data_IF_057924085294
#
_entry.id   IF_057924085294
#
_cell.length_a   1.000
_cell.length_b   1.000
_cell.length_c   1.000
_cell.angle_alpha   90.00
_cell.angle_beta   90.00
_cell.angle_gamma   90.00
#
_symmetry.space_group_name_H-M   'P 1'
#
loop_
_entity.id
_entity.type
_entity.pdbx_description
1 polymer ?
#
# COMPACT_ATOMS: atom_id res chain seq x y z
N UNK A 1 12.12 3.22 5.97
CA UNK A 1 12.53 3.58 7.28
C UNK A 1 13.63 3.44 8.05
N UNK A 2 14.35 2.06 7.97
CA UNK A 2 14.82 1.50 8.96
C UNK A 2 16.62 2.36 8.39
N UNK A 3 16.34 2.30 6.58
CA UNK A 3 17.58 3.16 5.88
C UNK A 3 17.81 4.26 5.99
N UNK A 4 16.75 5.27 6.63
CA UNK A 4 16.81 6.60 6.61
C UNK A 4 17.43 6.91 7.97
N UNK A 5 17.15 6.02 8.80
CA UNK A 5 18.14 5.94 10.44
C UNK A 5 19.63 5.52 10.22
N UNK A 6 19.80 4.43 9.85
CA UNK A 6 20.73 4.08 9.01
C UNK A 6 21.53 3.56 7.86
N UNK A 7 22.14 4.32 7.51
CA UNK A 7 22.51 4.09 6.06
C UNK A 7 23.00 2.98 5.81
N UNK A 8 23.82 2.35 6.27
CA UNK A 8 24.22 0.61 6.32
C UNK A 8 22.91 -0.01 6.13
N UNK A 9 21.80 -0.05 6.29
CA UNK A 9 20.92 -0.33 6.03
C UNK A 9 20.07 -0.77 5.06
N UNK A 10 21.49 -1.03 3.82
CA UNK A 10 21.30 -0.57 2.43
C UNK A 10 20.70 -2.04 1.67
N UNK A 11 19.94 -2.29 0.83
CA UNK A 11 19.75 -3.21 -0.06
C UNK A 11 21.33 -3.59 -1.11
N UNK A 12 22.09 -3.09 -1.47
CA UNK A 12 23.41 -2.98 -1.87
C UNK A 12 24.56 -3.57 -1.09
N UNK A 13 24.52 -3.10 -0.42
CA UNK A 13 25.76 -3.48 0.66
C UNK A 13 25.30 -4.43 2.12
N UNK A 14 24.21 -5.58 1.81
CA UNK A 14 23.68 -6.31 2.44
C UNK A 14 23.69 -7.61 1.86
N UNK A 15 24.65 -8.18 2.09
CA UNK A 15 24.13 -9.40 1.44
C UNK A 15 23.28 -10.60 1.28
N UNK A 16 22.55 -11.00 -0.12
CA UNK A 16 21.40 -11.75 -0.13
C UNK A 16 21.54 -13.37 0.75
N UNK A 17 20.05 -13.54 1.28
CA UNK A 17 20.04 -14.31 2.10
C UNK A 17 19.92 -15.86 1.42
N UNK A 18 20.85 -17.01 1.69
CA UNK A 18 20.56 -18.15 0.94
C UNK A 18 19.68 -19.00 0.73
N UNK A 19 18.45 -18.40 1.69
CA UNK A 19 17.36 -19.19 1.14
C UNK A 19 15.82 -18.34 0.47
N UNK A 20 16.38 -17.13 -0.53
CA UNK A 20 15.86 -15.92 -0.84
C UNK A 20 16.39 -15.44 -1.57
N UNK A 21 15.99 -14.70 -3.12
CA UNK A 21 16.48 -14.60 -3.85
C UNK A 21 16.22 -12.60 -3.13
N UNK A 22 16.02 -12.50 -2.19
CA UNK A 22 15.35 -10.93 -1.50
C UNK A 22 17.29 -10.57 -0.85
N UNK A 23 17.18 -9.42 -0.18
CA UNK A 23 18.08 -8.72 0.69
C UNK A 23 17.72 -9.01 1.69
N UNK A 24 19.15 -9.53 2.73
CA UNK A 24 18.61 -9.63 3.83
C UNK A 24 18.39 -8.60 4.46
N UNK A 25 18.22 -7.09 4.29
CA UNK A 25 17.31 -6.04 4.41
C UNK A 25 16.13 -6.17 4.45
N UNK A 26 15.39 -6.61 3.13
CA UNK A 26 14.11 -6.72 2.74
C UNK A 26 13.46 -7.66 3.62
N UNK A 27 14.16 -8.65 3.89
CA UNK A 27 13.65 -10.20 4.61
C UNK A 27 13.84 -9.61 6.13
N UNK A 28 14.61 -8.93 7.02
CA UNK A 28 14.33 -8.93 8.35
C UNK A 28 13.88 -7.58 8.62
N UNK A 29 13.52 -6.43 7.50
CA UNK A 29 12.49 -5.52 7.54
C UNK A 29 11.17 -5.80 7.31
N UNK A 30 10.81 -6.55 6.83
CA UNK A 30 9.77 -7.70 6.82
C UNK A 30 8.91 -8.54 7.78
N UNK A 31 10.62 -9.18 8.28
CA UNK A 31 9.99 -10.07 9.71
C UNK A 31 9.51 -8.96 11.01
N UNK A 32 10.12 -7.62 10.93
CA UNK A 32 10.13 -6.60 12.11
C UNK A 32 9.08 -5.87 11.39
N UNK A 33 8.47 -5.58 10.20
CA UNK A 33 7.34 -5.07 10.28
C UNK A 33 5.86 -6.72 10.79
N UNK A 34 6.20 -7.52 10.47
CA UNK A 34 5.10 -8.71 10.75
C UNK A 34 4.84 -9.19 11.95
N UNK A 35 6.08 -8.95 12.63
CA UNK A 35 6.19 -8.96 14.16
C UNK A 35 5.42 -8.05 14.89
N UNK A 36 5.58 -6.66 14.37
CA UNK A 36 5.17 -5.03 15.22
C UNK A 36 3.28 -5.28 14.61
N UNK A 37 2.78 -5.97 13.71
CA UNK A 37 1.91 -5.86 13.39
C UNK A 37 0.63 -6.92 14.09
N UNK A 38 1.90 -7.71 15.16
CA UNK A 38 0.95 -9.23 15.50
C UNK A 38 -0.08 -8.46 16.81
N UNK A 39 0.60 -7.62 17.60
CA UNK A 39 -0.34 -7.16 18.52
C UNK A 39 -1.53 -6.37 18.34
N UNK A 40 -1.67 -5.95 16.99
CA UNK A 40 -3.04 -5.12 16.53
C UNK A 40 -3.67 -5.78 16.10
N UNK A 41 -3.61 -7.29 15.35
CA UNK A 41 -4.39 -8.65 15.39
C UNK A 41 -5.17 -8.62 16.55
N UNK A 42 -4.63 -8.53 18.10
CA UNK A 42 -5.39 -8.85 18.82
C UNK A 42 -6.86 -7.96 19.33
N UNK A 43 -6.38 -7.01 18.84
CA UNK A 43 -7.31 -6.22 19.34
C UNK A 43 -8.69 -6.08 18.71
N UNK A 44 -9.66 -5.91 19.83
CA UNK A 44 -10.96 -6.23 19.00
C UNK A 44 -11.33 -5.21 18.27
N UNK A 45 -12.44 -5.44 17.14
CA UNK A 45 -12.93 -4.58 16.03
C UNK A 45 -13.27 -3.11 16.10
N UNK A 46 -13.98 -3.11 17.55
CA UNK A 46 -14.04 -1.61 18.22
C UNK A 46 -13.41 -0.81 18.47
N UNK A 47 -12.16 -1.15 19.19
CA UNK A 47 -11.06 -0.80 19.26
C UNK A 47 -10.17 0.06 18.07
N UNK A 48 -10.31 -1.03 17.22
CA UNK A 48 -9.25 -0.83 15.74
C UNK A 48 -9.84 0.70 15.11
N UNK A 49 -11.13 0.85 15.12
CA UNK A 49 -11.96 1.86 14.57
C UNK A 49 -10.82 3.83 15.15
N UNK A 50 -10.53 3.28 16.24
CA UNK A 50 -9.22 4.74 16.63
C UNK A 50 -8.22 4.62 16.36
N UNK A 51 -7.61 3.37 15.91
CA UNK A 51 -6.78 3.02 14.64
C UNK A 51 -6.73 3.48 13.04
N UNK A 52 -8.07 3.36 12.58
CA UNK A 52 -8.13 4.03 11.61
C UNK A 52 -8.70 5.23 11.86
N UNK A 53 -9.24 6.06 12.88
CA UNK A 53 -9.47 7.37 12.59
C UNK A 53 -7.74 8.37 12.58
N UNK A 54 -7.05 7.39 13.71
CA UNK A 54 -5.51 8.11 13.67
C UNK A 54 -5.32 8.18 12.21
N UNK A 55 -5.24 7.13 11.45
CA UNK A 55 -4.53 7.05 9.83
C UNK A 55 -5.12 7.76 8.64
N UNK A 56 -6.60 8.15 9.12
CA UNK A 56 -7.05 9.00 7.93
C UNK A 56 -6.65 10.05 8.19
N UNK A 57 -6.08 10.79 9.29
CA UNK A 57 -5.85 12.34 9.13
C UNK A 57 -4.43 12.11 9.05
N UNK A 58 -3.52 10.84 9.22
CA UNK A 58 -1.97 11.04 9.26
C UNK A 58 -1.38 10.77 7.90
N UNK A 59 -2.36 9.16 7.42
CA UNK A 59 -1.98 9.86 5.96
C UNK A 59 -2.26 10.08 4.72
N UNK A 60 -3.32 10.98 4.65
CA UNK A 60 -3.36 12.33 4.00
C UNK A 60 -2.54 13.15 4.21
N UNK A 61 -2.05 13.47 4.85
CA UNK A 61 -1.24 14.40 5.18
C UNK A 61 0.40 14.41 4.90
N UNK A 62 0.62 13.19 5.02
CA UNK A 62 1.64 12.39 4.57
C UNK A 62 1.51 12.47 3.10
N UNK A 63 0.58 12.04 2.70
CA UNK A 63 0.57 12.35 0.89
C UNK A 63 1.10 13.97 0.60
N UNK A 64 0.58 14.49 1.21
CA UNK A 64 0.28 15.85 0.73
C UNK A 64 1.95 16.19 0.60
N UNK A 65 2.35 16.10 1.83
CA UNK A 65 4.16 16.35 2.47
C UNK A 65 4.59 16.21 1.20
N UNK A 66 4.63 14.67 1.27
CA UNK A 66 5.13 13.99 -0.10
C UNK A 66 4.86 14.76 -1.94
N UNK A 67 3.64 15.00 -1.68
CA UNK A 67 3.63 16.00 -3.10
C UNK A 67 3.89 17.13 -2.50
N UNK A 68 3.87 18.37 -2.08
CA UNK A 68 4.74 19.39 -2.08
C UNK A 68 6.18 19.27 -1.87
N UNK A 69 6.93 18.26 -1.41
CA UNK A 69 8.26 18.34 -1.79
C UNK A 69 8.98 18.16 -2.48
N UNK A 70 7.74 17.09 -3.22
CA UNK A 70 8.41 16.35 -4.88
C UNK A 70 8.31 17.48 -5.56
N UNK A 71 7.34 17.93 -5.87
CA UNK A 71 6.97 19.36 -6.61
C UNK A 71 7.51 20.55 -6.67
N UNK A 72 8.55 20.85 -5.06
CA UNK A 72 9.34 21.51 -4.85
C UNK A 72 10.57 21.47 -5.36
N UNK A 73 11.11 19.95 -4.80
CA UNK A 73 12.23 19.36 -5.44
C UNK A 73 12.42 19.75 -6.95
N UNK A 74 11.46 19.18 -7.92
CA UNK A 74 11.35 19.43 -9.15
C UNK A 74 10.81 20.80 -10.06
N UNK A 75 10.66 21.55 -9.17
CA UNK A 75 10.83 22.90 -9.75
C UNK A 75 8.95 23.37 -10.47
N UNK A 76 8.21 22.12 -10.20
CA UNK A 76 7.12 22.23 -11.15
C UNK A 76 6.30 21.15 -10.95
N UNK A 77 5.12 20.76 -11.24
CA UNK A 77 4.27 19.44 -11.58
C UNK A 77 4.51 18.30 -12.42
N UNK A 78 5.63 18.29 -13.14
CA UNK A 78 6.43 17.59 -13.72
C UNK A 78 5.70 17.91 -15.59
N UNK A 79 6.28 16.88 -16.40
CA UNK A 79 5.86 17.11 -17.79
C UNK A 79 4.37 16.41 -18.20
N UNK A 80 3.50 15.38 -17.08
CA UNK A 80 2.71 14.90 -17.87
C UNK A 80 1.41 15.61 -17.84
N UNK A 81 1.40 17.32 -17.42
CA UNK A 81 -0.13 17.98 -17.60
C UNK A 81 0.16 18.63 -19.16
N UNK A 82 1.11 18.47 -19.67
CA UNK A 82 1.68 18.93 -21.02
C UNK A 82 2.13 17.78 -21.86
N UNK A 83 2.42 16.41 -21.47
CA UNK A 83 2.40 15.39 -22.41
C UNK A 83 1.39 14.98 -23.60
N UNK A 84 1.63 15.01 -24.66
CA UNK A 84 0.30 14.67 -26.07
C UNK A 84 0.07 13.28 -25.76
N UNK A 85 -1.20 12.73 -25.70
CA UNK A 85 -1.57 11.28 -26.14
C UNK A 85 -0.69 10.38 -27.16
N UNK A 86 0.18 9.96 -26.62
CA UNK A 86 0.99 8.78 -27.61
C UNK A 86 0.12 8.01 -28.56
N UNK A 87 -0.99 7.32 -27.60
CA UNK A 87 -1.74 5.86 -27.91
C UNK A 87 -3.43 6.79 -29.11
N UNK A 88 -3.68 6.40 -30.33
CA UNK A 88 -4.89 6.65 -30.68
C UNK A 88 -5.93 5.64 -31.28
N UNK A 89 -7.09 6.05 -31.78
CA UNK A 89 -7.96 4.94 -32.31
C UNK A 89 -8.34 3.63 -31.62
N UNK A 90 -8.12 2.61 -31.83
CA UNK A 90 -8.72 1.49 -31.07
C UNK A 90 -8.11 1.24 -30.45
N UNK A 91 -6.54 1.55 -29.94
CA UNK A 91 -5.89 1.04 -29.08
C UNK A 91 -5.73 1.93 -27.62
N UNK A 92 -6.10 2.98 -27.97
CA UNK A 92 -6.52 3.75 -26.94
C UNK A 92 -8.28 3.31 -26.30
N UNK A 93 -9.10 3.03 -26.89
CA UNK A 93 -10.09 2.86 -26.59
C UNK A 93 -9.73 1.53 -25.63
N UNK A 94 -8.77 0.48 -26.30
CA UNK A 94 -9.04 -0.43 -25.37
C UNK A 94 -8.05 -0.38 -24.02
N UNK A 95 -7.02 0.73 -23.96
CA UNK A 95 -6.03 0.82 -22.91
C UNK A 95 -7.30 1.35 -21.52
N UNK A 96 -8.17 2.62 -22.44
CA UNK A 96 -9.21 2.55 -21.63
C UNK A 96 -9.93 1.62 -20.56
N UNK A 97 -10.63 0.66 -21.88
CA UNK A 97 -11.38 -0.31 -21.06
C UNK A 97 -10.44 -0.92 -20.14
N UNK A 98 -9.09 -0.74 -20.58
CA UNK A 98 -8.06 -2.10 -19.62
C UNK A 98 -7.83 -1.26 -18.19
N UNK A 99 -7.41 0.00 -18.21
CA UNK A 99 -8.06 1.23 -17.20
C UNK A 99 -8.39 1.07 -16.05
N UNK A 100 -9.86 0.83 -16.28
CA UNK A 100 -11.05 1.01 -15.60
C UNK A 100 -11.41 -0.41 -15.63
N UNK A 101 -11.07 -1.33 -16.07
CA UNK A 101 -11.30 -3.29 -15.30
C UNK A 101 -10.13 -3.37 -14.48
N UNK A 102 -8.83 -2.47 -14.45
CA UNK A 102 -7.48 -2.83 -13.67
C UNK A 102 -8.48 -1.88 -12.37
N UNK A 103 -8.96 -0.70 -12.44
CA UNK A 103 -9.78 -0.32 -11.32
C UNK A 103 -10.42 -0.95 -10.37
N UNK A 104 -11.75 -1.30 -11.41
CA UNK A 104 -12.83 -2.10 -10.94
C UNK A 104 -11.88 -3.39 -9.58
N UNK A 105 -11.00 -3.98 -10.49
CA UNK A 105 -10.13 -5.68 -9.86
C UNK A 105 -9.80 -4.90 -8.38
N UNK A 106 -9.11 -3.69 -8.47
CA UNK A 106 -8.06 -3.46 -7.17
C UNK A 106 -9.76 -3.22 -6.28
N UNK A 107 -10.51 -2.97 -6.26
CA UNK A 107 -11.76 -2.88 -5.12
C UNK A 107 -12.31 -3.87 -4.79
N UNK A 108 -12.10 -4.98 -5.79
CA UNK A 108 -13.22 -5.83 -5.89
C UNK A 108 -13.26 -6.72 -4.41
N UNK A 109 -11.99 -7.01 -3.81
CA UNK A 109 -11.72 -7.76 -2.67
C UNK A 109 -12.41 -6.97 -1.69
N UNK A 110 -12.24 -5.67 -1.60
CA UNK A 110 -12.95 -4.47 -0.98
C UNK A 110 -14.54 -4.35 -0.86
N UNK A 111 -14.91 -4.41 -1.73
CA UNK A 111 -16.36 -4.50 -2.39
C UNK A 111 -16.91 -5.88 -1.63
N UNK A 112 -16.51 -7.49 -1.90
CA UNK A 112 -16.96 -8.53 -0.91
C UNK A 112 -16.78 -8.71 0.21
N UNK A 113 -15.82 -7.67 1.26
CA UNK A 113 -15.48 -7.80 2.49
C UNK A 113 -16.07 -6.55 2.40
N UNK A 114 -16.67 -5.58 1.90
CA UNK A 114 -17.44 -4.56 2.70
C UNK A 114 -18.62 -5.00 3.97
N UNK A 115 -19.17 -6.04 3.71
CA UNK A 115 -20.05 -6.46 4.26
C UNK A 115 -19.72 -6.80 6.08
N UNK A 116 -18.39 -7.31 6.10
CA UNK A 116 -18.23 -7.50 7.70
C UNK A 116 -17.96 -5.96 8.24
N UNK A 117 -17.92 -4.92 7.90
CA UNK A 117 -17.71 -3.55 8.38
C UNK A 117 -19.20 -3.26 8.47
N UNK A 118 -19.88 -2.87 7.64
CA UNK A 118 -21.36 -2.65 7.64
C UNK A 118 -22.04 -3.25 8.35
N UNK A 119 -22.41 -4.31 9.00
CA UNK A 119 -22.78 -5.40 9.89
C UNK A 119 -22.46 -4.57 11.34
N UNK A 120 -21.36 -3.51 11.44
CA UNK A 120 -21.45 -2.84 12.84
C UNK A 120 -21.73 -1.35 12.45
N UNK A 121 -22.78 -0.98 11.60
CA UNK A 121 -23.02 0.11 10.99
C UNK A 121 -24.50 -0.03 12.11
N UNK A 122 -25.00 1.29 12.33
CA UNK A 122 -25.85 1.37 13.29
C UNK A 122 -27.53 1.41 12.73
N UNK A 123 -27.02 1.98 11.64
CA UNK A 123 -28.08 2.29 10.47
C UNK A 123 -27.48 2.12 9.02
N UNK A 124 -28.11 1.20 8.19
CA UNK A 124 -27.73 1.15 6.90
C UNK A 124 -27.35 1.95 5.84
N UNK A 125 -28.30 2.98 6.07
CA UNK A 125 -27.64 4.07 5.00
C UNK A 125 -26.32 4.77 5.27
N UNK A 126 -25.77 4.59 6.89
CA UNK A 126 -24.46 5.03 7.47
C UNK A 126 -23.29 4.58 6.68
N UNK A 127 -23.26 3.24 6.27
CA UNK A 127 -22.73 2.36 5.34
C UNK A 127 -22.53 3.25 3.90
N UNK A 128 -23.76 3.19 3.36
CA UNK A 128 -23.89 3.70 1.94
C UNK A 128 -23.10 4.97 1.59
N UNK A 129 -23.90 6.27 2.21
CA UNK A 129 -22.98 6.91 2.07
C UNK A 129 -21.77 7.32 2.20
N UNK A 130 -20.94 6.97 3.26
CA UNK A 130 -19.32 7.09 3.75
C UNK A 130 -18.69 6.45 2.67
N UNK A 131 -19.23 5.17 2.00
CA UNK A 131 -18.79 4.33 1.06
C UNK A 131 -18.84 5.35 -0.69
N UNK A 132 -19.79 5.30 -0.70
CA UNK A 132 -19.94 6.05 -1.95
C UNK A 132 -19.21 7.49 -2.04
N UNK A 133 -19.20 8.18 -0.99
CA UNK A 133 -18.10 9.19 -1.56
C UNK A 133 -16.21 9.02 -0.81
N UNK A 134 -16.09 8.40 0.52
CA UNK A 134 -14.82 8.10 0.80
C UNK A 134 -14.17 7.41 -0.47
N UNK A 135 -14.54 6.48 -1.07
CA UNK A 135 -14.12 5.55 -2.47
C UNK A 135 -14.02 6.12 -3.51
N UNK A 136 -14.63 6.82 -3.95
CA UNK A 136 -14.04 7.45 -5.49
C UNK A 136 -13.19 8.84 -5.07
N UNK A 137 -13.81 9.38 -4.03
CA UNK A 137 -12.68 10.81 -3.92
C UNK A 137 -11.20 10.67 -3.29
N UNK A 138 -11.52 9.44 -2.20
CA UNK A 138 -10.44 9.25 -1.58
C UNK A 138 -9.10 8.82 -2.41
N UNK A 139 -9.91 7.67 -3.37
CA UNK A 139 -8.80 7.58 -5.04
C UNK A 139 -8.39 7.78 -5.86
N UNK A 140 -9.80 9.29 -6.01
CA UNK A 140 -8.89 10.38 -6.64
C UNK A 140 -7.69 11.28 -6.57
N UNK A 141 -7.96 11.20 -4.88
CA UNK A 141 -6.97 12.44 -4.65
C UNK A 141 -5.36 11.34 -4.72
N UNK A 142 -5.71 10.41 -4.22
CA UNK A 142 -4.55 9.41 -3.97
C UNK A 142 -3.46 9.43 -5.53
N UNK A 143 -4.45 9.07 -6.10
CA UNK A 143 -4.09 8.38 -7.89
C UNK A 143 -4.10 10.02 -8.11
N UNK A 144 -3.94 11.45 -8.34
CA UNK A 144 -3.71 12.29 -8.69
C UNK A 144 -1.77 12.27 -7.62
N UNK A 145 -2.30 12.58 -6.45
CA UNK A 145 -0.74 12.42 -6.27
C UNK A 145 0.25 11.87 -6.78
N UNK A 146 -0.25 10.28 -6.54
CA UNK A 146 0.82 9.35 -7.47
C UNK A 146 1.05 9.76 -8.92
N UNK A 147 0.08 10.39 -9.53
CA UNK A 147 0.56 10.80 -10.97
C UNK A 147 1.38 11.94 -11.12
N UNK A 148 1.37 13.21 -10.15
CA UNK A 148 2.39 14.16 -9.62
C UNK A 148 3.52 13.66 -9.66
N UNK A 149 3.29 12.85 -8.39
CA UNK A 149 5.13 12.91 -7.30
C UNK A 149 6.06 11.88 -8.83
N UNK A 150 4.56 10.75 -9.55
CA UNK A 150 5.79 10.20 -10.23
C UNK A 150 6.35 10.79 -11.62
N UNK A 151 5.22 12.27 -12.15
CA UNK A 151 5.67 13.35 -12.98
C UNK A 151 6.67 13.39 -12.37
N UNK A 152 7.29 14.19 -11.28
CA UNK A 152 7.90 15.08 -10.47
C UNK A 152 8.95 14.39 -10.52
N UNK A 153 9.23 13.29 -10.41
CA UNK A 153 10.30 12.52 -10.36
C UNK A 153 10.82 12.27 -11.45
N UNK A 154 10.65 12.14 -12.53
CA UNK A 154 10.88 11.90 -13.51
C UNK A 154 11.82 13.22 -14.26
N UNK A 155 11.49 14.23 -14.19
CA UNK A 155 12.13 15.56 -13.62
C UNK A 155 13.33 15.91 -12.87
N UNK A 156 13.06 15.26 -11.68
CA UNK A 156 14.39 15.21 -10.61
C UNK A 156 15.01 14.65 -11.11
N UNK A 157 14.95 12.95 -11.05
CA UNK A 157 16.06 11.92 -11.65
C UNK A 157 16.45 12.25 -13.12
N UNK A 158 15.76 12.23 -13.81
CA UNK A 158 15.87 12.69 -15.47
C UNK A 158 15.97 11.20 -16.35
N UNK A 159 15.14 10.52 -15.54
CA UNK A 159 15.11 9.05 -15.60
C UNK A 159 13.25 8.78 -16.28
N UNK A 160 13.07 7.56 -16.19
CA UNK A 160 11.80 6.74 -16.63
C UNK A 160 11.15 7.11 -15.21
N UNK A 161 9.09 7.76 -15.53
CA UNK A 161 8.73 8.27 -14.00
C UNK A 161 8.68 6.83 -12.94
N UNK A 162 9.38 7.22 -11.83
CA UNK A 162 8.90 6.34 -10.62
C UNK A 162 7.82 6.29 -9.90
N UNK A 163 7.00 5.13 -10.07
CA UNK A 163 5.71 5.12 -9.77
C UNK A 163 5.65 4.75 -8.35
N UNK A 164 6.76 3.76 -7.80
CA UNK A 164 6.34 3.80 -6.60
C UNK A 164 6.99 4.84 -5.65
N UNK A 165 6.32 5.30 -5.08
CA UNK A 165 6.77 6.67 -3.98
C UNK A 165 7.86 5.96 -2.66
N UNK A 166 7.75 4.73 -2.79
CA UNK A 166 8.99 4.74 -1.69
C UNK A 166 10.22 4.22 -2.00
N UNK A 167 10.50 3.76 -4.06
CA UNK A 167 11.45 4.99 -4.18
C UNK A 167 12.42 5.79 -4.54
N UNK A 168 10.88 6.69 -4.40
CA UNK A 168 11.53 8.19 -4.39
C UNK A 168 11.77 8.55 -3.50
N UNK A 169 11.26 7.87 -2.52
CA UNK A 169 11.82 8.54 -0.42
C UNK A 169 13.03 7.69 -0.07
N UNK A 170 13.28 6.47 -1.07
CA UNK A 170 14.56 6.15 -1.05
C UNK A 170 15.83 6.92 -1.58
N UNK A 171 15.70 7.47 -2.92
CA UNK A 171 16.77 8.45 -3.25
C UNK A 171 17.09 9.73 -2.60
N UNK A 172 16.07 10.27 -2.18
CA UNK A 172 16.19 11.28 -0.70
C UNK A 172 16.98 10.81 0.04
N UNK A 173 17.12 9.86 0.54
CA UNK A 173 17.64 9.46 1.72
C UNK A 173 19.27 9.52 1.32
N UNK A 174 19.91 8.36 0.24
CA UNK A 174 20.89 8.58 -0.74
C UNK A 174 21.76 10.07 -1.10
N UNK A 175 20.93 10.49 -1.26
CA UNK A 175 21.34 12.37 -1.61
C UNK A 175 20.70 13.38 -0.73
N UNK A 176 20.72 13.07 0.51
CA UNK A 176 19.88 14.08 1.07
C UNK A 176 20.38 14.20 2.60
N UNK A 177 20.32 15.41 3.25
CA UNK A 177 20.69 16.43 4.52
C UNK A 177 20.35 15.60 5.58
N UNK A 178 20.79 14.90 6.65
CA UNK A 178 20.20 14.66 7.89
C UNK A 178 18.81 15.60 8.17
N UNK A 179 18.13 16.39 7.69
CA UNK A 179 16.90 16.91 8.17
C UNK A 179 16.03 16.22 7.20
N UNK A 180 16.55 15.83 6.00
CA UNK A 180 15.42 15.31 4.47
C UNK A 180 15.57 13.47 5.39
N UNK A 181 16.53 13.14 5.78
CA UNK A 181 16.43 11.38 6.28
C UNK A 181 15.55 11.99 7.46
N UNK A 182 15.52 12.50 8.36
CA UNK A 182 14.12 12.83 9.22
C UNK A 182 12.72 12.77 8.42
N UNK A 183 12.68 14.13 7.55
CA UNK A 183 11.85 13.71 6.61
C UNK A 183 10.94 12.71 6.29
N UNK A 184 11.74 11.68 5.51
CA UNK A 184 11.76 10.27 4.96
C UNK A 184 11.36 9.41 5.95
N UNK A 185 11.96 9.41 7.29
CA UNK A 185 11.63 8.48 8.61
C UNK A 185 9.98 8.98 8.83
N UNK A 186 9.42 10.00 8.78
CA UNK A 186 8.06 10.25 9.22
C UNK A 186 7.28 10.01 7.82
N UNK A 187 7.56 10.36 6.93
CA UNK A 187 6.49 10.26 5.58
C UNK A 187 6.75 8.49 5.52
N UNK A 188 7.48 7.73 6.08
CA UNK A 188 8.11 6.05 5.54
C UNK A 188 7.00 5.50 6.95
N UNK A 189 7.16 6.26 7.77
CA UNK A 189 6.36 5.77 8.73
C UNK A 189 4.86 5.89 8.99
N UNK A 190 4.52 6.82 8.24
CA UNK A 190 2.96 7.19 8.25
C UNK A 190 2.52 6.29 7.18
N UNK A 191 3.43 5.66 5.94
CA UNK A 191 3.20 4.88 5.16
C UNK A 191 3.15 3.50 5.39
N UNK A 192 3.95 3.18 7.04
CA UNK A 192 3.70 1.61 7.20
C UNK A 192 2.60 1.34 8.01
N UNK A 193 2.22 3.00 8.85
CA UNK A 193 1.01 2.50 9.66
C UNK A 193 -0.40 2.49 8.81
N UNK A 194 -0.12 3.22 7.32
CA UNK A 194 -1.05 2.83 6.07
C UNK A 194 -1.40 1.60 6.14
N UNK A 195 0.03 0.80 5.45
CA UNK A 195 -0.21 -0.39 5.42
C UNK A 195 -0.87 -1.43 6.62
N UNK A 196 -0.35 -0.73 7.59
CA UNK A 196 -0.81 -1.78 9.39
C UNK A 196 -1.92 -1.74 9.32
N UNK A 197 -2.51 -0.82 8.84
CA UNK A 197 -4.10 -0.43 8.82
C UNK A 197 -5.08 -0.90 7.63
N UNK A 198 -4.30 -0.93 6.60
CA UNK A 198 -5.12 -1.76 5.25
C UNK A 198 -5.13 -2.54 5.91
N UNK A 199 -3.45 -3.78 5.93
CA UNK A 199 -3.72 -5.20 5.89
C UNK A 199 -4.76 -5.64 7.08
N UNK A 200 -5.02 -5.20 7.84
CA UNK A 200 -5.65 -5.08 9.61
C UNK A 200 -7.30 -5.64 8.75
N UNK A 201 -7.64 -4.42 8.05
CA UNK A 201 -8.90 -3.87 7.61
C UNK A 201 -9.34 -4.96 6.70
N UNK A 202 -8.44 -4.98 5.68
CA UNK A 202 -9.00 -5.54 4.10
C UNK A 202 -8.70 -6.92 4.36
N UNK A 203 -7.77 -7.23 4.79
CA UNK A 203 -7.70 -8.79 4.87
C UNK A 203 -7.80 -9.88 6.27
N UNK A 204 -6.63 -9.03 7.70
CA UNK A 204 -7.22 -9.72 8.70
C UNK A 204 -8.63 -9.98 9.09
N UNK A 205 -9.33 -9.28 9.07
CA UNK A 205 -10.10 -9.40 9.99
C UNK A 205 -11.59 -9.82 8.85
N UNK A 206 -11.59 -9.76 7.62
CA UNK A 206 -12.53 -10.52 6.37
C UNK A 206 -11.77 -12.31 7.11
N UNK A 207 -10.69 -12.31 6.86
CA UNK A 207 -10.42 -14.05 6.90
C UNK A 207 -10.79 -14.00 8.12
N UNK A 208 -10.71 -13.52 9.56
CA UNK A 208 -10.92 -13.58 11.00
C UNK A 208 -12.65 -14.23 10.82
N UNK A 209 -13.14 -13.09 9.95
CA UNK A 209 -14.78 -13.68 9.96
C UNK A 209 -14.82 -14.42 8.81
N UNK A 210 -14.55 -15.01 7.73
CA UNK A 210 -15.06 -15.87 7.08
C UNK A 210 -14.44 -17.05 7.98
N UNK A 211 -13.23 -17.35 8.81
CA UNK A 211 -12.90 -18.69 9.81
C UNK A 211 -14.06 -18.69 10.89
N UNK A 212 -14.64 -17.69 11.14
CA UNK A 212 -15.36 -17.66 12.45
C UNK A 212 -16.88 -18.79 11.94
N UNK A 213 -17.09 -17.96 10.50
CA UNK A 213 -18.12 -18.67 9.59
C UNK A 213 -18.11 -20.04 9.87
N UNK A 214 -16.93 -20.67 9.04
CA UNK A 214 -16.59 -21.90 8.96
C UNK A 214 -16.40 -22.63 10.06
N UNK A 215 -16.16 -22.35 11.23
CA UNK A 215 -15.72 -23.04 12.29
C UNK A 215 -15.91 -22.26 13.28
N UNK A 216 -17.24 -21.98 13.79
CA UNK A 216 -17.52 -21.07 15.36
C UNK A 216 -17.34 -21.68 16.44
N UNK A 217 -17.12 -22.56 16.40
CA UNK A 217 -16.88 -23.42 17.94
C UNK A 217 -15.42 -22.99 18.62
N UNK A 218 -14.52 -23.10 17.04
CA UNK A 218 -13.15 -23.38 17.24
C UNK A 218 -12.48 -22.14 17.32
N UNK A 219 -13.00 -20.99 16.42
CA UNK A 219 -11.91 -20.29 15.83
C UNK A 219 -12.71 -18.72 15.91
N UNK A 220 -12.61 -17.84 16.63
CA UNK A 220 -13.08 -16.52 16.76
C UNK A 220 -12.33 -15.35 16.05
N UNK A 221 -12.76 -14.15 15.31
CA UNK A 221 -12.28 -13.00 14.59
C UNK A 221 -10.80 -12.87 14.96
N UNK A 222 -10.09 -13.23 16.05
CA UNK A 222 -9.22 -12.71 16.41
C UNK A 222 -8.30 -13.88 16.49
N UNK A 223 -8.37 -14.88 16.49
CA UNK A 223 -8.25 -16.71 16.62
C UNK A 223 -7.80 -16.31 15.00
N UNK A 224 -8.97 -16.18 14.55
CA UNK A 224 -8.95 -16.61 12.67
C UNK A 224 -7.75 -15.50 11.93
N UNK A 225 -7.49 -14.12 12.57
CA UNK A 225 -6.48 -12.97 12.12
C UNK A 225 -5.20 -14.15 12.47
N UNK A 226 -4.71 -14.44 13.42
CA UNK A 226 -3.40 -14.85 13.30
C UNK A 226 -2.94 -16.50 12.57
N UNK A 227 -4.44 -16.64 12.28
CA UNK A 227 -4.13 -18.35 11.45
C UNK A 227 -4.20 -17.26 9.59
N UNK A 228 -4.90 -16.30 9.90
CA UNK A 228 -4.53 -16.01 8.65
C UNK A 228 -3.30 -14.99 8.55
N UNK A 229 -2.74 -14.82 9.59
CA UNK A 229 -1.04 -13.85 9.59
C UNK A 229 -0.09 -15.32 9.39
N UNK A 230 -0.38 -16.46 10.28
CA UNK A 230 0.26 -17.46 10.12
C UNK A 230 0.56 -17.91 8.51
N UNK A 231 -0.49 -18.17 8.30
CA UNK A 231 -0.44 -18.99 6.62
C UNK A 231 -0.19 -17.86 5.77
N UNK A 232 -0.12 -16.44 5.26
CA UNK A 232 0.87 -15.78 4.88
C UNK A 232 2.43 -15.50 4.64
N UNK A 233 2.55 -15.83 6.31
CA UNK A 233 3.87 -16.28 6.29
C UNK A 233 4.76 -17.43 5.30
N UNK A 234 3.57 -18.61 5.46
CA UNK A 234 3.77 -20.20 4.87
C UNK A 234 3.67 -20.10 3.45
N UNK A 235 3.02 -18.66 2.91
CA UNK A 235 3.20 -18.60 1.07
C UNK A 235 4.34 -17.76 1.38
N UNK A 236 5.77 -17.66 2.29
CA UNK A 236 6.59 -17.34 1.68
C UNK A 236 6.98 -16.03 0.67
N UNK A 237 6.32 -14.95 1.44
CA UNK A 237 5.93 -13.38 0.45
C UNK A 237 7.29 -13.31 -0.20
N UNK A 238 8.22 -13.72 0.51
CA UNK A 238 10.10 -13.04 -0.16
C UNK A 238 10.22 -13.57 -1.49
N UNK A 239 9.50 -14.95 -1.55
CA UNK A 239 9.55 -15.47 -3.17
C UNK A 239 8.87 -14.67 -4.06
N UNK A 240 7.71 -14.09 -3.60
CA UNK A 240 6.95 -13.34 -4.37
C UNK A 240 7.68 -11.99 -4.74
N UNK A 241 8.12 -11.60 -3.91
CA UNK A 241 9.27 -10.29 -4.02
C UNK A 241 10.45 -10.45 -4.68
N UNK A 242 10.80 -11.45 -5.10
CA UNK A 242 12.13 -11.53 -5.94
C UNK A 242 12.23 -11.34 -6.85
N UNK A 243 10.48 -11.67 -7.69
CA UNK A 243 10.57 -11.81 -9.22
C UNK A 243 9.87 -10.81 -9.65
N UNK A 244 9.65 -9.72 -10.21
CA UNK A 244 8.54 -9.29 -10.83
C UNK A 244 7.85 -9.76 -11.82
N UNK A 245 7.96 -10.61 -12.46
CA UNK A 245 7.15 -11.60 -13.32
C UNK A 245 6.26 -12.47 -12.47
N UNK A 246 6.56 -12.53 -11.23
CA UNK A 246 5.97 -14.00 -10.48
C UNK A 246 4.09 -12.50 -10.34
N UNK A 247 4.57 -11.41 -9.58
CA UNK A 247 3.92 -10.63 -9.44
C UNK A 247 2.67 -9.71 -10.34
N UNK A 248 3.20 -9.68 -11.88
CA UNK A 248 2.52 -9.34 -12.85
C UNK A 248 1.72 -10.81 -13.09
N UNK A 249 2.22 -11.84 -13.23
CA UNK A 249 1.15 -12.96 -13.27
C UNK A 249 0.84 -13.30 -12.33
N UNK A 250 0.59 -13.24 -11.08
CA UNK A 250 -0.43 -13.13 -9.76
C UNK A 250 -1.77 -12.20 -10.13
N UNK A 251 -1.57 -10.81 -10.44
CA UNK A 251 -2.38 -9.55 -10.67
C UNK A 251 -2.88 -9.97 -11.76
N UNK A 252 -2.58 -10.56 -13.35
CA UNK A 252 -2.79 -11.36 -14.39
C UNK A 252 -4.20 -12.12 -13.91
N UNK A 253 -3.93 -13.21 -13.72
CA UNK A 253 -4.78 -13.83 -12.50
C UNK A 253 -6.18 -13.25 -12.18
N UNK A 254 -5.72 -12.52 -11.22
CA UNK A 254 -6.77 -11.93 -10.93
C UNK A 254 -7.92 -11.02 -11.69
N UNK A 255 -7.14 -10.58 -12.65
CA UNK A 255 -7.93 -10.04 -14.21
C UNK A 255 -8.58 -11.24 -15.06
N UNK A 256 -8.58 -11.94 -14.49
CA UNK A 256 -8.94 -12.98 -15.89
C UNK A 256 -10.68 -13.80 -15.23
N UNK A 257 -10.78 -13.17 -14.11
CA UNK A 257 -11.69 -13.46 -13.45
C UNK A 257 -13.02 -12.08 -13.06
#
# INVERSE_FOLDING_TARGET
MIHSIWKSWDRENIPTHAFSDTTTADFVSFFLFWLFSLPFLWLPVHKLRHLFTVKSYVVPVAGIALLAWTVSKAGGLGPIFRQPATIRGNDLAWAFVQGVMSSIANFATLVVNGCDFSRFAIKPRDALWSQLFTIPIGFACTSLVGIIVSSASAVIYNEAPVWDPLVVLERYVEHGNSAERFGVFVIALCFALAQLGTNIAANSISAGTDMTALAPRWVNIRRGSYVCAGLALAMCPWTLLSDSNQFTTYLSAYRAI
#
